data_IF_061095398525
#
_entry.id   IF_061095398525
#
_cell.length_a   1.000
_cell.length_b   1.000
_cell.length_c   1.000
_cell.angle_alpha   90.00
_cell.angle_beta   90.00
_cell.angle_gamma   90.00
#
_symmetry.space_group_name_H-M   'P 1'
#
loop_
_entity.id
_entity.type
_entity.pdbx_description
1 polymer ?
#
# COMPACT_ATOMS: atom_id res chain seq x y z
N UNK A 1 -21.68 3.28 -18.50
CA UNK A 1 -20.65 2.63 -17.35
C UNK A 1 -19.85 1.17 -18.11
N UNK A 2 -19.01 1.07 -18.35
CA UNK A 2 -18.59 -0.21 -18.41
C UNK A 2 -17.95 -1.19 -17.70
N UNK A 3 -18.26 -2.03 -17.23
CA UNK A 3 -18.09 -3.18 -15.67
C UNK A 3 -16.82 -3.73 -16.39
N UNK A 4 -15.78 -3.34 -16.08
CA UNK A 4 -14.34 -4.21 -16.03
C UNK A 4 -14.22 -4.69 -15.24
N UNK A 5 -14.36 -6.51 -15.73
CA UNK A 5 -14.27 -7.61 -14.18
C UNK A 5 -12.70 -8.07 -14.88
N UNK A 6 -12.36 -8.62 -13.72
CA UNK A 6 -11.23 -9.71 -14.24
C UNK A 6 -12.00 -10.46 -15.41
N UNK A 7 -10.67 -9.97 -16.74
CA UNK A 7 -11.10 -10.68 -17.77
C UNK A 7 -11.15 -12.21 -17.98
N UNK A 8 -11.97 -13.10 -17.45
CA UNK A 8 -11.72 -14.30 -17.47
C UNK A 8 -11.10 -14.66 -16.37
N UNK A 9 -11.59 -16.29 -15.52
CA UNK A 9 -10.44 -17.37 -14.57
C UNK A 9 -9.05 -18.09 -15.15
N UNK A 10 -9.32 -18.06 -16.89
CA UNK A 10 -8.15 -18.96 -17.34
C UNK A 10 -6.71 -18.14 -17.61
N UNK A 11 -5.81 -18.76 -16.91
CA UNK A 11 -4.77 -17.72 -17.43
C UNK A 11 -4.62 -17.33 -18.54
N UNK A 12 -3.80 -16.35 -18.82
CA UNK A 12 -3.51 -16.15 -20.53
C UNK A 12 -1.85 -16.37 -20.75
N UNK A 13 -1.69 -17.49 -21.75
CA UNK A 13 -0.65 -17.70 -22.07
C UNK A 13 0.48 -16.46 -22.62
N UNK A 14 1.59 -16.30 -21.66
CA UNK A 14 2.38 -14.87 -22.70
C UNK A 14 3.19 -15.40 -23.96
N UNK A 15 3.13 -16.17 -24.67
CA UNK A 15 3.60 -16.82 -25.96
C UNK A 15 2.57 -16.50 -26.56
N UNK A 16 2.72 -15.08 -27.47
CA UNK A 16 2.27 -14.40 -28.68
C UNK A 16 1.30 -13.47 -27.94
N UNK A 17 0.93 -12.92 -26.79
CA UNK A 17 0.53 -11.98 -26.25
C UNK A 17 0.89 -10.77 -25.43
N UNK A 18 2.27 -10.85 -25.51
CA UNK A 18 2.98 -10.01 -24.71
C UNK A 18 2.46 -8.06 -25.64
N UNK A 19 2.79 -8.01 -26.43
CA UNK A 19 2.14 -6.61 -27.15
C UNK A 19 0.53 -6.65 -26.43
N UNK A 20 0.14 -6.69 -26.20
CA UNK A 20 -1.34 -7.16 -25.91
C UNK A 20 -1.35 -6.83 -24.33
N UNK A 21 -0.44 -7.58 -23.75
CA UNK A 21 -0.24 -7.60 -21.99
C UNK A 21 0.42 -6.12 -21.95
N UNK A 22 1.34 -5.77 -22.41
CA UNK A 22 1.73 -4.55 -22.30
C UNK A 22 0.93 -3.29 -22.43
N UNK A 23 0.22 -3.44 -23.71
CA UNK A 23 -1.40 -2.69 -23.93
C UNK A 23 -2.47 -2.55 -22.58
N UNK A 24 -2.17 -3.44 -21.93
CA UNK A 24 -3.69 -4.17 -20.99
C UNK A 24 -2.81 -3.39 -19.76
N UNK A 25 -1.83 -2.70 -19.61
CA UNK A 25 -0.69 -2.43 -18.59
C UNK A 25 -1.05 -0.81 -18.37
N UNK A 26 -0.96 -0.45 -20.30
CA UNK A 26 -1.56 0.88 -20.23
C UNK A 26 -2.77 1.49 -19.53
N UNK A 27 -3.82 0.55 -20.19
CA UNK A 27 -5.04 0.68 -19.81
C UNK A 27 -5.55 0.53 -18.78
N UNK A 28 -4.48 0.10 -17.34
CA UNK A 28 -5.30 0.03 -16.08
C UNK A 28 -5.96 -1.58 -16.42
N UNK A 29 -5.90 -2.43 -17.21
CA UNK A 29 -6.72 -3.89 -16.88
C UNK A 29 -5.81 -4.68 -16.40
N UNK A 30 -6.37 -5.31 -14.93
CA UNK A 30 -5.90 -6.63 -14.24
C UNK A 30 -6.28 -7.74 -15.48
N UNK A 31 -5.91 -8.75 -14.92
CA UNK A 31 -6.04 -10.13 -15.98
C UNK A 31 -5.42 -11.33 -15.36
N UNK A 32 -5.67 -12.35 -15.51
CA UNK A 32 -5.27 -13.65 -14.55
C UNK A 32 -4.05 -13.87 -15.84
N UNK A 33 -2.91 -14.14 -15.36
CA UNK A 33 -1.63 -15.08 -16.11
C UNK A 33 -1.02 -15.82 -15.33
N UNK A 34 0.21 -16.90 -15.99
CA UNK A 34 0.86 -17.52 -15.14
C UNK A 34 2.32 -17.23 -14.27
N UNK A 35 2.71 -17.40 -13.45
CA UNK A 35 3.68 -17.54 -13.38
C UNK A 35 4.62 -18.32 -12.08
N UNK A 36 5.80 -19.05 -12.61
CA UNK A 36 6.10 -20.08 -11.75
C UNK A 36 7.31 -19.60 -10.56
N UNK A 37 6.79 -20.15 -9.38
CA UNK A 37 7.26 -20.23 -8.00
C UNK A 37 8.02 -21.45 -7.57
N UNK A 38 9.34 -21.31 -7.79
CA UNK A 38 10.27 -22.69 -7.27
C UNK A 38 9.98 -23.99 -7.86
N UNK A 39 9.24 -23.59 -9.52
CA UNK A 39 9.21 -24.73 -9.97
C UNK A 39 7.56 -25.32 -10.62
N UNK A 40 6.81 -24.47 -9.54
CA UNK A 40 5.62 -25.26 -9.54
C UNK A 40 4.96 -23.77 -10.41
N UNK A 41 3.77 -23.97 -11.60
CA UNK A 41 2.93 -22.72 -12.39
C UNK A 41 1.71 -22.31 -11.00
N UNK A 42 1.69 -21.27 -10.79
CA UNK A 42 0.48 -20.63 -10.24
C UNK A 42 -0.05 -19.76 -11.45
N UNK A 43 -1.51 -19.56 -10.83
CA UNK A 43 -2.38 -18.79 -11.31
C UNK A 43 -2.02 -17.27 -10.62
N UNK A 44 -1.69 -16.23 -10.99
CA UNK A 44 -1.04 -14.79 -10.41
C UNK A 44 -2.51 -14.00 -11.29
N UNK A 45 -2.41 -12.55 -10.44
CA UNK A 45 -3.60 -11.53 -10.97
C UNK A 45 -2.51 -10.54 -11.20
N UNK A 46 -2.62 -10.01 -12.95
CA UNK A 46 -1.10 -8.97 -13.05
C UNK A 46 -1.73 -7.11 -12.54
N UNK A 47 -0.71 -6.67 -12.82
CA UNK A 47 -0.75 -5.42 -12.64
C UNK A 47 -1.63 -4.77 -10.88
N UNK A 48 -2.62 -5.30 -10.22
CA UNK A 48 -3.23 -4.75 -9.15
C UNK A 48 -3.74 -3.72 -9.68
N UNK A 49 -4.07 -2.96 -10.02
CA UNK A 49 -4.74 -1.35 -10.31
C UNK A 49 -6.03 -1.27 -10.57
N UNK A 50 -6.66 0.05 -9.85
CA UNK A 50 -8.13 0.39 -10.12
C UNK A 50 -8.02 1.12 -11.77
N UNK A 51 -9.18 0.93 -12.04
CA UNK A 51 -8.99 2.11 -13.76
C UNK A 51 -8.88 3.52 -13.97
N UNK A 52 -8.58 3.73 -12.69
CA UNK A 52 -7.92 5.14 -12.56
C UNK A 52 -6.54 5.17 -12.48
N UNK A 53 -5.65 3.86 -12.39
CA UNK A 53 -4.00 4.11 -12.38
C UNK A 53 -3.66 3.31 -11.18
N UNK A 54 -4.46 4.11 -10.01
CA UNK A 54 -4.23 3.90 -8.62
C UNK A 54 -3.88 2.04 -8.04
N UNK A 55 -2.88 1.68 -7.38
CA UNK A 55 -2.74 0.37 -6.79
C UNK A 55 -3.58 -0.32 -5.67
N UNK A 56 -4.63 -0.89 -6.21
CA UNK A 56 -5.10 -1.45 -5.48
C UNK A 56 -4.44 -1.30 -3.84
N UNK A 57 -3.06 -1.71 -3.56
CA UNK A 57 -2.81 -2.06 -2.03
C UNK A 57 -2.66 -0.69 -1.40
N UNK A 58 -2.50 0.94 -2.21
CA UNK A 58 -2.76 1.83 -1.61
C UNK A 58 -4.45 2.12 -0.84
N UNK A 59 -5.49 1.86 -1.66
CA UNK A 59 -6.85 1.82 -1.22
C UNK A 59 -7.00 1.13 -0.21
N UNK A 60 -6.73 -0.44 -0.24
CA UNK A 60 -6.62 -1.15 0.85
C UNK A 60 -6.19 -0.66 2.36
N UNK A 61 -5.03 0.09 1.78
CA UNK A 61 -3.95 0.91 3.25
C UNK A 61 -5.40 2.15 3.64
N UNK A 62 -5.69 2.88 2.73
CA UNK A 62 -6.51 3.77 3.44
C UNK A 62 -8.13 3.55 3.89
N UNK A 63 -8.45 2.32 3.37
CA UNK A 63 -9.39 2.14 4.17
C UNK A 63 -9.90 1.32 5.51
N UNK A 64 -8.74 0.14 5.02
CA UNK A 64 -8.22 -0.70 6.88
C UNK A 64 -7.72 0.97 7.73
N UNK A 65 -7.45 1.94 7.42
CA UNK A 65 -6.48 2.86 8.72
C UNK A 65 -8.00 3.82 8.91
N UNK A 66 -9.26 4.41 7.48
CA UNK A 66 -10.25 4.41 8.02
C UNK A 66 -11.14 3.79 8.92
N UNK A 67 -11.40 2.44 8.73
CA UNK A 67 -12.52 1.86 9.47
C UNK A 67 -12.01 1.29 10.97
N UNK A 68 -10.79 1.50 11.08
CA UNK A 68 -9.87 0.40 12.58
C UNK A 68 -9.86 2.21 13.18
N UNK A 69 -9.45 3.31 12.50
CA UNK A 69 -9.86 4.73 13.34
C UNK A 69 -10.81 5.04 14.08
N UNK A 70 -12.12 4.92 12.92
CA UNK A 70 -13.30 4.97 13.51
C UNK A 70 -13.78 4.44 14.19
N UNK A 71 -13.92 2.73 14.38
CA UNK A 71 -13.73 1.92 15.22
C UNK A 71 -13.66 1.72 16.71
N UNK A 72 -12.21 2.48 16.47
CA UNK A 72 -11.78 2.90 17.80
C UNK A 72 -11.97 3.67 18.48
N UNK A 73 -12.28 4.94 17.82
CA UNK A 73 -13.35 5.98 18.15
C UNK A 73 -14.68 5.69 18.81
N UNK A 74 -15.38 4.73 17.94
CA UNK A 74 -16.66 4.83 18.31
C UNK A 74 -16.49 3.76 20.05
N UNK A 75 -15.89 2.45 19.48
CA UNK A 75 -15.37 1.81 21.19
C UNK A 75 -15.07 2.84 22.12
N UNK A 76 -14.51 3.71 22.02
CA UNK A 76 -13.96 4.98 23.40
C UNK A 76 -14.98 5.36 23.80
N UNK A 77 -16.03 6.03 22.69
CA UNK A 77 -17.47 6.51 22.92
C UNK A 77 -18.42 5.52 23.50
N UNK A 78 -18.51 4.04 23.44
CA UNK A 78 -19.26 3.34 24.26
C UNK A 78 -19.03 2.76 25.68
N UNK A 79 -17.06 2.63 25.36
CA UNK A 79 -16.31 2.26 26.87
C UNK A 79 -16.48 4.03 27.69
N UNK A 80 -16.56 5.12 27.60
CA UNK A 80 -17.16 5.99 28.53
C UNK A 80 -18.53 6.03 28.80
N UNK A 81 -19.20 5.19 28.38
CA UNK A 81 -20.96 5.13 28.80
C UNK A 81 -21.28 3.96 29.34
N UNK A 82 -20.02 3.36 29.83
CA UNK A 82 -20.34 1.99 30.98
C UNK A 82 -20.11 2.29 32.25
N UNK A 83 -21.20 1.59 33.29
CA UNK A 83 -21.03 1.61 34.91
C UNK A 83 -19.97 1.74 35.40
N UNK A 84 -19.28 2.69 36.21
CA UNK A 84 -18.17 3.10 36.53
C UNK A 84 -16.79 3.43 35.61
N UNK A 85 -16.67 3.79 34.44
CA UNK A 85 -15.66 4.76 34.06
C UNK A 85 -15.76 5.93 34.32
N UNK A 86 -15.25 7.09 34.03
CA UNK A 86 -15.66 8.05 33.84
C UNK A 86 -16.27 8.92 32.21
N UNK A 87 -17.05 9.77 32.14
CA UNK A 87 -17.91 9.59 30.65
C UNK A 87 -16.72 10.71 29.91
N UNK A 88 -16.77 9.92 29.07
CA UNK A 88 -16.42 10.93 28.04
C UNK A 88 -17.55 12.52 27.91
N UNK A 89 -16.64 13.10 28.52
CA UNK A 89 -17.86 14.56 27.82
C UNK A 89 -17.05 15.37 27.32
N UNK A 90 -18.16 16.35 26.64
CA UNK A 90 -17.72 17.08 25.72
C UNK A 90 -16.71 18.45 26.33
N UNK A 91 -16.06 18.06 26.81
CA UNK A 91 -15.22 19.28 27.59
C UNK A 91 -12.85 18.46 27.05
N UNK A 92 -12.37 19.93 27.63
CA UNK A 92 -10.70 20.15 27.15
C UNK A 92 -10.30 18.45 27.51
N UNK A 93 -10.89 17.42 28.44
CA UNK A 93 -10.50 16.17 28.60
C UNK A 93 -11.01 15.37 27.47
N UNK A 94 -12.09 15.09 27.36
CA UNK A 94 -12.45 14.71 26.57
C UNK A 94 -12.22 14.38 25.09
N UNK A 95 -12.01 15.53 24.43
CA UNK A 95 -11.51 15.66 23.08
C UNK A 95 -10.09 15.68 23.34
N UNK A 96 -9.10 16.06 24.17
CA UNK A 96 -8.12 15.50 24.29
C UNK A 96 -7.62 13.63 24.64
N UNK A 97 -8.59 12.84 24.99
CA UNK A 97 -8.79 11.62 24.87
C UNK A 97 -9.21 11.11 23.82
N UNK A 98 -10.14 11.55 22.16
CA UNK A 98 -10.47 11.89 21.80
C UNK A 98 -9.17 11.72 20.39
N UNK A 99 -8.67 12.70 20.59
CA UNK A 99 -7.09 13.25 19.99
C UNK A 99 -6.07 11.61 20.41
N UNK A 100 -5.83 11.32 21.42
CA UNK A 100 -5.56 10.39 22.03
C UNK A 100 -5.73 9.13 21.39
N UNK A 101 -6.91 8.77 21.51
CA UNK A 101 -7.13 7.44 20.65
C UNK A 101 -7.19 6.92 18.82
N UNK A 102 -7.86 8.34 18.65
CA UNK A 102 -6.91 8.88 16.78
C UNK A 102 -5.99 8.46 16.80
N UNK A 103 -4.88 9.03 17.18
CA UNK A 103 -3.17 8.85 16.86
C UNK A 103 -2.78 7.44 17.16
N UNK A 104 -3.08 6.65 18.32
CA UNK A 104 -2.88 5.37 18.62
C UNK A 104 -3.54 4.35 17.35
N UNK A 105 -4.31 4.46 17.03
CA UNK A 105 -5.09 4.07 15.72
C UNK A 105 -4.31 4.17 14.62
N UNK A 106 -3.88 5.42 14.39
CA UNK A 106 -3.16 5.90 13.47
C UNK A 106 -1.75 5.18 13.59
N UNK A 107 -1.30 5.35 14.70
CA UNK A 107 0.10 4.27 15.14
C UNK A 107 0.20 2.84 14.74
N UNK A 108 -1.13 2.35 14.54
CA UNK A 108 -1.33 0.98 14.65
C UNK A 108 -1.06 0.70 13.05
N UNK A 109 -2.00 1.94 12.57
CA UNK A 109 -2.04 1.17 10.70
C UNK A 109 -0.51 1.19 10.22
N UNK A 110 0.14 2.43 10.63
CA UNK A 110 1.63 2.06 10.44
C UNK A 110 2.43 1.15 10.73
N UNK A 111 2.18 0.59 11.78
CA UNK A 111 3.06 -0.61 12.22
C UNK A 111 2.33 -2.02 11.69
N UNK A 112 1.03 -2.13 10.88
CA UNK A 112 0.62 -2.75 9.89
C UNK A 112 0.98 -2.85 8.84
N UNK A 113 1.87 -1.54 8.46
CA UNK A 113 2.56 -1.68 7.18
C UNK A 113 1.37 -0.64 5.82
N UNK A 114 -0.24 -0.05 6.40
CA UNK A 114 -1.19 0.33 5.27
C UNK A 114 -0.83 1.73 5.07
N UNK A 115 -0.06 2.53 6.23
CA UNK A 115 0.18 4.31 6.06
C UNK A 115 1.53 4.66 5.92
N UNK A 116 2.37 5.61 5.84
CA UNK A 116 3.51 6.15 5.87
C UNK A 116 3.56 6.53 7.55
N UNK A 117 4.34 6.40 7.76
CA UNK A 117 4.70 7.13 9.28
C UNK A 117 4.78 8.77 9.47
N UNK A 118 4.19 9.11 8.35
CA UNK A 118 4.24 10.88 8.41
C UNK A 118 3.40 11.43 8.55
N UNK A 119 1.98 10.93 8.86
CA UNK A 119 0.77 11.03 8.77
C UNK A 119 0.68 12.77 9.72
N UNK A 120 -0.55 13.77 9.31
CA UNK A 120 -0.61 14.52 9.92
C UNK A 120 -2.29 14.72 10.73
N UNK A 121 -2.47 14.93 12.23
CA UNK A 121 -3.45 14.38 12.78
C UNK A 121 -3.62 15.64 13.43
N UNK A 122 -4.83 16.39 13.50
CA UNK A 122 -4.75 17.47 14.48
C UNK A 122 -6.81 17.84 15.19
N UNK A 123 -6.46 18.62 16.25
CA UNK A 123 -7.88 18.31 16.88
C UNK A 123 -8.11 19.96 17.03
N UNK A 124 -9.63 20.42 17.38
CA UNK A 124 -9.59 22.13 17.48
C UNK A 124 -9.92 21.82 18.71
N UNK A 125 -9.48 22.98 19.78
CA UNK A 125 -9.71 22.82 21.21
C UNK A 125 -11.59 23.22 21.65
N UNK A 126 -11.58 22.53 22.50
CA UNK A 126 -12.82 22.40 22.80
C UNK A 126 -13.37 24.51 22.78
N UNK A 127 -13.09 25.27 23.60
CA UNK A 127 -13.03 26.87 23.46
C UNK A 127 -13.08 27.48 22.37
N UNK A 128 -12.15 26.60 21.24
CA UNK A 128 -12.46 27.33 20.13
C UNK A 128 -13.28 26.71 19.16
N UNK A 129 -13.75 25.70 19.83
CA UNK A 129 -14.34 25.36 18.92
C UNK A 129 -15.78 25.71 18.87
N UNK A 130 -16.27 25.88 20.03
CA UNK A 130 -17.95 25.93 20.81
C UNK A 130 -17.66 27.63 20.22
N UNK A 131 -17.25 27.76 20.38
CA UNK A 131 -16.93 29.56 19.51
C UNK A 131 -17.28 29.54 18.44
N UNK A 132 -16.83 28.91 17.23
CA UNK A 132 -16.64 29.03 16.35
C UNK A 132 -18.46 28.21 15.50
N UNK A 133 -18.58 27.27 16.71
CA UNK A 133 -19.62 26.48 16.22
C UNK A 133 -20.78 26.56 17.20
N UNK A 134 -21.10 27.75 17.66
CA UNK A 134 -22.21 27.89 19.17
C UNK A 134 -23.38 26.58 19.06
N UNK A 135 -23.96 26.51 17.82
CA UNK A 135 -25.00 25.00 17.60
C UNK A 135 -24.50 23.89 18.17
N UNK A 136 -23.33 23.47 17.91
CA UNK A 136 -22.95 21.97 18.04
C UNK A 136 -22.59 21.11 19.56
N UNK A 137 -22.59 22.29 20.38
CA UNK A 137 -23.00 22.20 21.85
C UNK A 137 -24.50 21.34 22.32
N UNK A 138 -24.82 22.20 21.22
CA UNK A 138 -26.94 21.79 21.79
C UNK A 138 -27.39 20.94 21.25
N UNK A 139 -26.13 20.36 19.70
CA UNK A 139 -26.74 19.19 18.87
C UNK A 139 -25.93 17.85 19.64
N UNK A 140 -24.90 18.04 20.50
CA UNK A 140 -23.80 17.58 21.04
C UNK A 140 -22.94 16.36 20.16
N UNK A 141 -22.96 17.49 18.63
CA UNK A 141 -21.52 17.27 18.04
C UNK A 141 -20.49 17.77 18.02
N UNK A 142 -19.59 17.08 17.47
CA UNK A 142 -18.13 17.69 17.85
C UNK A 142 -17.21 16.95 16.36
N UNK A 143 -16.70 18.13 15.44
CA UNK A 143 -16.13 17.93 14.13
C UNK A 143 -14.93 18.22 13.99
N UNK A 144 -14.38 19.00 15.18
CA UNK A 144 -13.20 19.22 15.29
C UNK A 144 -11.63 18.40 15.09
N UNK A 145 -12.43 16.84 15.06
CA UNK A 145 -11.11 15.86 14.92
C UNK A 145 -10.95 15.96 13.02
N UNK A 146 -9.04 15.71 13.18
CA UNK A 146 -8.82 15.31 12.11
C UNK A 146 -7.80 14.66 11.82
N UNK A 147 -7.61 13.52 10.17
CA UNK A 147 -6.36 13.23 9.75
C UNK A 147 -6.07 13.41 8.60
N UNK A 148 -4.58 13.47 8.32
CA UNK A 148 -4.06 13.56 6.74
C UNK A 148 -3.18 12.35 6.80
N UNK A 149 -3.93 10.97 6.12
CA UNK A 149 -2.63 10.07 5.73
C UNK A 149 -2.57 9.64 4.19
N UNK A 150 -1.01 9.27 4.34
CA UNK A 150 -0.77 8.74 3.21
C UNK A 150 -0.26 7.24 3.19
N UNK A 151 -1.18 6.44 2.20
CA UNK A 151 -1.05 4.85 2.16
C UNK A 151 0.32 4.66 1.37
N UNK A 152 0.65 3.63 1.83
CA UNK A 152 1.79 2.87 1.23
C UNK A 152 1.21 2.19 -0.04
N UNK A 153 2.60 1.95 -0.99
CA UNK A 153 1.95 1.48 -2.17
C UNK A 153 2.96 0.59 -2.77
N UNK A 154 3.16 -0.36 -2.88
CA UNK A 154 3.24 -1.88 -3.83
C UNK A 154 4.57 -1.07 -5.11
N UNK A 155 5.49 -1.87 -5.13
CA UNK A 155 6.51 -1.26 -5.95
C UNK A 155 5.99 -2.17 -7.49
N UNK A 156 5.87 -1.61 -8.71
CA UNK A 156 5.92 -1.87 -9.72
C UNK A 156 6.89 -2.55 -10.75
N UNK A 157 8.08 -2.10 -10.60
CA UNK A 157 9.33 -2.36 -11.04
C UNK A 157 10.50 -2.69 -9.94
N UNK A 158 10.93 -3.27 -10.10
CA UNK A 158 12.63 -3.42 -9.17
C UNK A 158 13.80 -3.49 -10.44
N UNK A 159 14.56 -2.37 -10.08
CA UNK A 159 15.81 -2.79 -10.94
C UNK A 159 16.99 -3.34 -9.87
N UNK A 160 17.49 -4.39 -10.50
CA UNK A 160 18.82 -4.66 -9.71
C UNK A 160 19.97 -4.26 -10.52
N UNK A 161 20.74 -4.00 -9.76
CA UNK A 161 22.46 -4.43 -10.31
C UNK A 161 23.10 -5.44 -10.04
N UNK A 162 23.37 -6.16 -10.78
CA UNK A 162 24.60 -6.93 -10.42
C UNK A 162 25.96 -6.85 -11.06
N UNK A 163 27.13 -6.98 -10.09
CA UNK A 163 28.02 -6.55 -9.77
C UNK A 163 28.94 -8.40 -9.96
N UNK A 164 29.78 -8.95 -10.67
CA UNK A 164 29.97 -9.98 -10.63
C UNK A 164 31.73 -10.22 -10.69
N UNK A 165 32.66 -10.27 -10.21
CA UNK A 165 33.43 -9.85 -9.51
C UNK A 165 34.28 -11.79 -9.88
N UNK A 166 35.31 -11.94 -10.41
CA UNK A 166 36.08 -12.89 -11.11
C UNK A 166 37.51 -13.05 -10.08
N UNK A 167 38.24 -12.35 -9.88
CA UNK A 167 39.57 -11.88 -9.84
C UNK A 167 39.77 -12.82 -8.83
N UNK A 168 39.15 -13.78 -8.55
CA UNK A 168 39.42 -15.10 -7.38
C UNK A 168 39.56 -16.61 -8.32
N UNK A 169 38.46 -16.41 -9.16
CA UNK A 169 38.80 -17.25 -10.39
C UNK A 169 40.13 -18.32 -11.00
N UNK A 170 40.90 -19.25 -10.08
CA UNK A 170 42.17 -19.81 -11.02
C UNK A 170 41.28 -20.47 -11.66
N UNK A 171 41.04 -20.51 -12.81
CA UNK A 171 41.12 -21.42 -13.80
C UNK A 171 42.07 -22.45 -13.64
N UNK A 172 42.19 -23.91 -13.13
CA UNK A 172 43.03 -24.88 -13.39
C UNK A 172 43.49 -25.10 -14.62
N UNK A 173 44.38 -24.69 -15.26
CA UNK A 173 44.72 -24.77 -16.65
C UNK A 173 44.83 -25.69 -17.59
N UNK A 174 43.86 -25.79 -18.10
CA UNK A 174 43.85 -26.71 -19.08
C UNK A 174 44.22 -26.33 -20.09
N UNK A 175 44.82 -27.56 -20.20
CA UNK A 175 46.02 -27.43 -21.34
C UNK A 175 45.79 -26.25 -22.77
N UNK A 176 46.36 -25.37 -22.66
CA UNK A 176 45.91 -24.20 -23.73
C UNK A 176 45.95 -24.83 -25.48
N UNK A 177 44.34 -24.45 -25.55
CA UNK A 177 43.94 -24.35 -26.85
C UNK A 177 43.54 -22.77 -27.36
N UNK A 178 44.99 -22.35 -28.14
CA UNK A 178 45.15 -21.05 -28.72
C UNK A 178 44.09 -20.48 -29.45
N UNK A 179 43.20 -19.17 -29.15
CA UNK A 179 42.23 -18.87 -29.89
C UNK A 179 41.71 -17.40 -28.75
N UNK A 180 42.31 -16.19 -29.23
CA UNK A 180 42.25 -15.03 -28.50
C UNK A 180 40.26 -14.58 -28.41
N UNK A 181 40.14 -14.07 -27.06
CA UNK A 181 39.38 -13.83 -26.76
C UNK A 181 39.30 -13.00 -26.15
N UNK A 182 38.63 -11.17 -26.97
CA UNK A 182 38.34 -10.11 -26.42
C UNK A 182 37.20 -9.87 -25.15
N UNK A 183 37.21 -9.76 -24.10
CA UNK A 183 36.41 -9.49 -23.06
C UNK A 183 35.42 -7.81 -23.49
N UNK A 184 34.14 -8.50 -23.94
CA UNK A 184 33.32 -7.82 -23.90
C UNK A 184 32.12 -7.46 -22.71
N UNK A 185 32.22 -6.66 -22.35
CA UNK A 185 31.08 -5.88 -21.17
C UNK A 185 29.60 -6.21 -21.27
N UNK A 186 29.16 -6.96 -21.06
CA UNK A 186 27.42 -7.66 -21.57
C UNK A 186 26.68 -6.91 -20.16
N UNK A 187 26.23 -5.76 -20.94
CA UNK A 187 25.12 -5.24 -20.42
C UNK A 187 23.60 -6.05 -20.42
N UNK A 188 23.47 -7.10 -19.65
CA UNK A 188 22.21 -7.49 -19.92
C UNK A 188 20.81 -7.02 -19.09
N UNK A 189 20.31 -6.21 -20.18
CA UNK A 189 19.09 -5.79 -19.84
C UNK A 189 18.46 -6.48 -19.69
N UNK A 190 17.63 -6.88 -18.51
CA UNK A 190 16.46 -7.99 -18.02
C UNK A 190 15.35 -7.67 -18.84
N UNK A 191 15.11 -7.72 -19.98
CA UNK A 191 13.54 -7.40 -20.34
C UNK A 191 13.17 -8.92 -20.64
N UNK A 192 12.17 -9.14 -19.92
CA UNK A 192 11.43 -10.25 -19.99
C UNK A 192 11.18 -10.39 -21.80
N UNK A 193 11.29 -11.78 -21.77
CA UNK A 193 11.31 -11.95 -23.64
C UNK A 193 9.86 -12.31 -23.91
N UNK A 194 9.61 -11.51 -25.50
CA UNK A 194 8.66 -11.31 -26.10
C UNK A 194 8.18 -12.86 -26.39
#
# INVERSE_FOLDING_TARGET
>A
MNFRQLVGITAWPDAGNLSKMAQMKLDNVNFPGTATQAGVEMTITYWGRFMNGDPMSGWYGADYTAITAETALANLLVEGQQPGAEPLTYSPMGISELFAKLTNSLDSAVAAGCILGSYQASFVPFGQYISENPSDYGSETYSGLSAEITPIRGFDSLNMTLEVDFTGQSAAAGSAQTGAVSAAVQTRVLRQKK
#
